data_IF_808752440787
#
_entry.id   IF_808752440787
#
_cell.length_a   1.000
_cell.length_b   1.000
_cell.length_c   1.000
_cell.angle_alpha   90.00
_cell.angle_beta   90.00
_cell.angle_gamma   90.00
#
_symmetry.space_group_name_H-M   'P 1'
#
loop_
_entity.id
_entity.type
_entity.pdbx_description
1 polymer ?
#
# COMPACT_ATOMS: atom_id res chain seq x y z
N UNK A 1 7.22 0.53 14.15
CA UNK A 1 7.33 -0.81 13.49
C UNK A 1 7.05 -0.10 12.11
N UNK A 2 6.26 0.93 11.77
CA UNK A 2 6.06 2.03 10.45
C UNK A 2 7.23 2.03 9.99
N UNK A 3 7.70 2.81 11.06
CA UNK A 3 9.62 3.12 9.89
C UNK A 3 10.22 1.97 9.59
N UNK A 4 10.62 0.83 10.19
CA UNK A 4 10.93 -0.17 10.00
C UNK A 4 10.67 -1.10 8.67
N UNK A 5 8.98 -1.14 8.78
CA UNK A 5 8.83 -1.52 7.44
C UNK A 5 9.23 -0.57 6.13
N UNK A 6 9.08 0.73 6.75
CA UNK A 6 9.68 1.70 5.79
C UNK A 6 11.16 1.81 5.13
N UNK A 7 11.68 1.18 6.21
CA UNK A 7 13.34 1.35 5.99
C UNK A 7 13.53 0.26 5.28
N UNK A 8 13.03 -1.12 5.82
CA UNK A 8 13.41 -2.62 5.20
C UNK A 8 13.26 -2.91 3.51
N UNK A 9 11.85 -2.11 3.65
CA UNK A 9 11.20 -1.79 2.08
C UNK A 9 12.38 -1.19 0.92
N UNK A 10 12.61 -0.03 1.43
CA UNK A 10 13.77 0.95 0.74
C UNK A 10 14.86 0.01 0.71
N UNK A 11 15.29 -0.72 1.52
CA UNK A 11 16.77 -1.43 1.51
C UNK A 11 16.56 -2.28 0.51
N UNK A 12 15.24 -3.32 0.28
CA UNK A 12 15.03 -4.18 -0.42
C UNK A 12 14.93 -3.65 -1.48
N UNK A 13 14.32 -2.36 -2.52
CA UNK A 13 13.94 -1.47 -3.30
C UNK A 13 15.64 -1.35 -4.35
N UNK A 14 16.30 -1.34 -3.65
CA UNK A 14 17.95 -0.87 -4.04
C UNK A 14 18.28 -1.80 -4.48
N UNK A 15 17.99 -3.50 -4.73
CA UNK A 15 18.25 -4.30 -5.61
C UNK A 15 17.34 -3.92 -6.94
N UNK A 16 16.36 -3.09 -7.21
CA UNK A 16 15.68 -2.85 -8.16
C UNK A 16 16.14 -1.61 -8.80
N UNK A 17 16.36 -1.34 -10.24
CA UNK A 17 16.47 -0.34 -11.24
C UNK A 17 15.42 0.49 -11.19
N UNK A 18 15.37 1.86 -10.04
CA UNK A 18 14.35 2.04 -9.66
C UNK A 18 13.29 2.99 -10.56
N UNK A 19 13.79 3.50 -11.74
CA UNK A 19 13.20 4.22 -12.82
C UNK A 19 12.47 2.78 -13.73
N UNK A 20 13.22 1.85 -13.99
CA UNK A 20 12.72 1.15 -15.06
C UNK A 20 11.95 -0.10 -14.49
N UNK A 21 12.12 -0.39 -13.59
CA UNK A 21 11.13 -1.71 -12.64
C UNK A 21 10.24 -1.29 -11.53
N UNK A 22 9.40 -2.54 -11.68
CA UNK A 22 8.37 -2.20 -10.50
C UNK A 22 9.33 -2.69 -8.92
N UNK A 23 8.95 -2.62 -8.09
CA UNK A 23 9.53 -2.84 -6.82
C UNK A 23 8.78 -4.44 -6.66
N UNK A 24 7.79 -4.61 -7.24
CA UNK A 24 7.28 -6.32 -7.35
C UNK A 24 7.78 -7.04 -8.70
N UNK A 25 9.35 -6.83 -9.35
CA UNK A 25 10.05 -7.41 -10.05
C UNK A 25 11.06 -8.04 -9.21
N UNK A 26 11.14 -7.45 -7.66
CA UNK A 26 11.81 -8.70 -6.68
C UNK A 26 11.31 -10.24 -6.77
N UNK A 27 10.04 -10.23 -6.87
CA UNK A 27 9.15 -11.33 -7.39
C UNK A 27 9.54 -12.31 -8.09
N UNK A 28 10.29 -12.07 -9.07
CA UNK A 28 10.62 -12.72 -10.53
C UNK A 28 12.01 -12.92 -10.59
N UNK A 29 12.68 -12.59 -9.59
CA UNK A 29 14.42 -12.69 -9.40
C UNK A 29 14.65 -13.76 -8.42
N UNK A 30 14.97 -15.40 -8.92
CA UNK A 30 15.09 -16.51 -8.07
C UNK A 30 15.62 -16.53 -6.81
N UNK A 31 16.88 -15.64 -6.61
CA UNK A 31 17.55 -15.17 -5.34
C UNK A 31 16.92 -14.60 -4.50
N UNK A 32 15.97 -13.58 -5.16
CA UNK A 32 14.92 -12.70 -3.73
C UNK A 32 13.52 -13.24 -3.72
N UNK A 33 12.98 -13.78 -4.70
CA UNK A 33 11.78 -14.24 -4.47
C UNK A 33 11.23 -15.22 -3.41
N UNK A 34 11.90 -15.46 -2.68
CA UNK A 34 11.19 -16.14 -1.40
C UNK A 34 11.19 -15.06 -0.29
N UNK A 35 12.77 -14.21 -0.24
CA UNK A 35 12.28 -13.18 0.59
C UNK A 35 11.32 -11.90 0.69
N UNK A 36 11.31 -11.52 -0.89
CA UNK A 36 9.75 -10.73 -1.09
C UNK A 36 8.82 -11.41 -0.44
N UNK A 37 8.64 -12.82 -1.03
CA UNK A 37 7.02 -13.09 -0.67
C UNK A 37 6.91 -13.36 0.66
N UNK A 38 7.73 -13.30 1.92
CA UNK A 38 7.55 -13.55 3.15
C UNK A 38 7.55 -12.11 3.21
N UNK A 39 8.30 -11.16 2.91
CA UNK A 39 7.98 -9.87 3.46
C UNK A 39 6.76 -9.03 2.71
N UNK A 40 6.05 -9.63 1.75
CA UNK A 40 4.81 -8.78 1.68
C UNK A 40 3.96 -9.61 2.17
N UNK A 41 4.01 -10.85 2.54
CA UNK A 41 3.25 -11.19 3.91
C UNK A 41 3.06 -10.64 5.20
N UNK A 42 4.31 -10.00 5.54
CA UNK A 42 4.33 -9.36 7.15
C UNK A 42 4.02 -8.09 6.90
N UNK A 43 4.44 -7.29 5.39
CA UNK A 43 3.80 -5.65 5.24
C UNK A 43 1.91 -6.07 5.63
N UNK A 44 1.34 -7.02 5.01
CA UNK A 44 0.00 -7.29 4.80
C UNK A 44 -0.66 -7.58 5.48
N UNK A 45 0.03 -8.41 6.03
CA UNK A 45 -0.70 -8.84 7.64
C UNK A 45 -0.43 -7.33 8.60
N UNK A 46 0.76 -6.99 8.91
CA UNK A 46 0.78 -5.65 8.95
C UNK A 46 -0.24 -4.63 8.99
N UNK A 47 -0.40 -4.41 8.08
CA UNK A 47 -1.58 -3.28 7.24
C UNK A 47 -2.84 -3.98 7.50
N UNK A 48 -3.24 -5.11 7.87
CA UNK A 48 -4.54 -5.50 8.00
C UNK A 48 -4.50 -5.13 9.33
N UNK A 49 -3.67 -5.59 10.08
CA UNK A 49 -3.82 -5.41 11.89
C UNK A 49 -4.44 -4.18 12.17
N UNK A 50 -3.01 -3.16 11.72
CA UNK A 50 -3.53 -1.64 11.85
C UNK A 50 -4.52 -0.86 11.27
N UNK A 51 -4.97 -1.66 10.34
CA UNK A 51 -6.21 -1.22 9.85
C UNK A 51 -7.53 -1.75 10.44
N UNK A 52 -7.65 -2.56 11.06
CA UNK A 52 -8.67 -3.26 11.85
C UNK A 52 -8.95 -2.60 13.26
N UNK A 53 -7.37 -2.13 13.98
CA UNK A 53 -7.50 -1.47 15.14
C UNK A 53 -7.76 -0.22 14.52
N UNK A 54 -7.31 0.85 14.23
CA UNK A 54 -8.09 2.22 13.76
C UNK A 54 -9.73 2.23 13.27
N UNK A 55 -10.16 1.16 12.33
CA UNK A 55 -11.26 1.08 12.42
C UNK A 55 -12.18 0.81 13.74
N UNK A 56 -12.23 -0.32 14.10
CA UNK A 56 -12.82 -0.50 15.63
C UNK A 56 -12.78 0.66 16.56
N UNK A 57 -11.74 1.94 16.27
CA UNK A 57 -12.14 2.83 17.23
C UNK A 57 -13.50 3.37 17.04
N UNK A 58 -13.98 3.52 15.89
CA UNK A 58 -15.17 4.30 15.28
C UNK A 58 -15.95 3.14 15.43
N UNK A 59 -16.13 2.46 14.43
CA UNK A 59 -17.06 1.54 14.15
C UNK A 59 -16.53 0.39 12.81
N UNK A 60 -17.00 -1.13 12.82
CA UNK A 60 -16.44 -1.63 11.85
C UNK A 60 -17.82 -2.22 11.26
N UNK A 61 -18.38 -2.04 9.76
CA UNK A 61 -19.03 -2.34 9.15
C UNK A 61 -18.80 -3.11 8.20
N UNK A 62 -20.02 -3.87 7.43
CA UNK A 62 -20.05 -5.52 6.48
C UNK A 62 -19.04 -4.95 5.68
N UNK A 63 -19.12 -3.68 4.88
CA UNK A 63 -18.40 -3.34 3.53
C UNK A 63 -16.71 -3.13 3.76
N UNK A 64 -16.66 -2.62 5.76
CA UNK A 64 -14.92 -2.20 5.80
C UNK A 64 -14.39 -3.99 5.89
N UNK A 65 -14.96 -4.79 6.44
CA UNK A 65 -14.53 -6.09 6.30
C UNK A 65 -14.44 -6.73 4.90
N UNK A 66 -15.27 -6.77 4.23
CA UNK A 66 -15.17 -6.96 2.36
C UNK A 66 -13.97 -6.50 2.30
N UNK A 67 -14.24 -5.24 2.22
CA UNK A 67 -12.94 -4.07 1.31
C UNK A 67 -11.49 -4.36 2.13
N UNK A 68 -11.26 -4.76 3.40
CA UNK A 68 -10.12 -5.34 4.31
C UNK A 68 -9.33 -6.86 3.54
N UNK A 69 -10.91 -8.10 3.48
CA UNK A 69 -10.38 -8.98 2.62
C UNK A 69 -10.48 -8.98 1.24
N UNK A 70 -10.70 -8.45 0.63
CA UNK A 70 -10.48 -8.17 -0.46
C UNK A 70 -9.23 -7.45 -1.00
N UNK A 71 -8.70 -6.37 -0.40
CA UNK A 71 -7.22 -5.41 -0.52
C UNK A 71 -6.10 -6.68 0.20
N UNK A 72 -6.55 -7.57 1.35
CA UNK A 72 -5.47 -8.53 1.72
C UNK A 72 -4.89 -9.76 0.53
N UNK A 73 -6.34 -10.40 -0.08
CA UNK A 73 -6.31 -11.41 -1.12
C UNK A 73 -6.07 -10.58 -2.15
N UNK A 74 -6.15 -9.48 -2.37
CA UNK A 74 -5.58 -8.99 -3.89
C UNK A 74 -3.89 -8.70 -3.88
N UNK A 75 -3.26 -8.42 -2.14
CA UNK A 75 -2.25 -7.98 -2.22
C UNK A 75 -1.29 -9.52 -2.27
N UNK A 76 -1.99 -10.62 -1.63
CA UNK A 76 -0.83 -12.08 -1.70
C UNK A 76 -1.07 -12.44 -3.14
N UNK A 77 -2.32 -12.97 -3.55
CA UNK A 77 -2.43 -13.00 -5.07
C UNK A 77 -1.91 -12.29 -5.74
N UNK A 78 -1.95 -11.10 -6.19
CA UNK A 78 -1.16 -10.08 -6.61
C UNK A 78 0.42 -10.91 -6.23
N UNK A 79 0.99 -10.28 -5.34
CA UNK A 79 2.29 -10.89 -5.50
C UNK A 79 2.80 -12.52 -5.22
N UNK A 80 1.71 -13.19 -5.52
CA UNK A 80 2.55 -14.83 -5.39
C UNK A 80 2.80 -14.94 -6.71
N UNK A 81 1.57 -14.34 -7.69
CA UNK A 81 1.67 -14.68 -9.31
C UNK A 81 2.65 -14.88 -10.00
N UNK A 82 3.33 -15.27 -10.72
CA UNK A 82 4.53 -15.11 -11.71
C UNK A 82 4.55 -14.16 -12.18
N UNK A 83 4.99 -12.88 -11.82
CA UNK A 83 5.53 -11.76 -12.82
C UNK A 83 6.65 -11.74 -13.51
N UNK A 84 6.78 -11.88 -15.44
CA UNK A 84 7.74 -11.82 -15.79
C UNK A 84 7.26 -9.74 -16.77
N UNK A 85 7.95 -9.14 -16.76
CA UNK A 85 8.00 -7.86 -17.05
C UNK A 85 7.99 -7.76 -18.52
N UNK A 86 9.01 -8.81 -19.25
CA UNK A 86 8.83 -8.91 -20.77
C UNK A 86 8.00 -10.23 -21.20
N UNK A 87 6.92 -10.44 -20.79
CA UNK A 87 5.71 -11.66 -21.27
C UNK A 87 4.72 -11.25 -20.30
N UNK A 88 3.66 -11.27 -21.77
CA UNK A 88 2.66 -10.80 -21.43
C UNK A 88 1.85 -11.72 -21.26
N UNK A 89 2.19 -13.31 -20.87
CA UNK A 89 1.29 -14.32 -20.01
C UNK A 89 0.17 -14.19 -19.20
N UNK A 90 -0.82 -14.33 -19.39
CA UNK A 90 -2.00 -14.37 -18.54
C UNK A 90 -1.63 -13.75 -16.54
N UNK A 91 -1.28 -14.70 -16.07
CA UNK A 91 -0.23 -14.52 -15.11
C UNK A 91 0.55 -13.62 -14.51
N UNK A 92 0.75 -12.77 -15.64
CA UNK A 92 2.09 -11.14 -15.34
C UNK A 92 1.02 -10.46 -14.99
N UNK A 93 -0.07 -10.25 -16.43
CA UNK A 93 -1.04 -9.48 -16.35
C UNK A 93 -2.26 -9.18 -15.14
N UNK A 94 -2.27 -10.69 -14.90
CA UNK A 94 -3.22 -10.73 -13.71
C UNK A 94 -2.17 -10.02 -12.14
N UNK A 95 -1.06 -10.40 -12.19
CA UNK A 95 -0.13 -9.68 -11.17
C UNK A 95 -0.36 -8.29 -11.05
N UNK A 96 -0.17 -7.98 -12.35
CA UNK A 96 -0.09 -6.12 -12.17
C UNK A 96 -1.43 -5.64 -11.97
N UNK A 97 -2.95 -6.04 -12.67
CA UNK A 97 -4.03 -5.77 -11.96
C UNK A 97 -4.43 -5.83 -10.71
N UNK A 98 -4.11 -6.96 -10.22
CA UNK A 98 -4.07 -7.32 -8.50
C UNK A 98 -3.55 -6.74 -7.97
N UNK A 99 -2.08 -6.03 -8.13
CA UNK A 99 -1.18 -5.95 -6.99
C UNK A 99 -1.51 -3.88 -7.30
N UNK A 100 -1.80 -3.52 -8.41
CA UNK A 100 -2.46 -2.37 -8.90
C UNK A 100 -3.94 -1.77 -8.38
N UNK A 101 -4.52 -2.90 -8.20
CA UNK A 101 -6.09 -3.13 -7.65
C UNK A 101 -5.94 -2.98 -5.80
N UNK A 102 -5.12 -3.29 -5.49
CA UNK A 102 -4.73 -3.75 -4.13
C UNK A 102 -4.43 -2.59 -3.43
N UNK A 103 -3.24 -1.65 -4.17
CA UNK A 103 -2.83 -0.13 -3.95
C UNK A 103 -4.31 0.55 -4.02
N UNK A 104 -4.88 0.86 -5.05
CA UNK A 104 -5.59 1.81 -5.25
C UNK A 104 -6.80 1.38 -4.08
N UNK A 105 -7.28 0.43 -3.84
CA UNK A 105 -8.32 -0.09 -2.81
C UNK A 105 -7.40 -0.10 -1.16
N UNK A 106 -6.58 0.71 -1.08
CA UNK A 106 -6.18 0.60 0.19
C UNK A 106 -5.74 2.44 0.45
N UNK A 107 -5.65 2.67 -0.44
CA UNK A 107 -5.95 4.25 -0.70
C UNK A 107 -7.69 4.75 -0.15
N UNK A 108 -8.08 3.72 -0.68
CA UNK A 108 -9.81 4.23 -0.71
C UNK A 108 -10.18 4.20 1.04
N UNK A 109 -9.88 2.72 1.49
CA UNK A 109 -9.73 2.42 2.92
C UNK A 109 -9.60 3.68 3.52
N UNK A 110 -8.26 4.41 3.74
CA UNK A 110 -7.22 5.30 4.51
C UNK A 110 -8.36 6.74 4.32
N UNK A 111 -8.43 6.67 2.93
CA UNK A 111 -10.05 7.79 3.03
C UNK A 111 -11.16 7.83 3.78
N UNK A 112 -11.76 6.45 3.91
CA UNK A 112 -12.89 6.06 4.63
C UNK A 112 -12.24 6.39 6.31
N UNK A 113 -11.05 5.52 6.98
CA UNK A 113 -10.91 5.94 7.71
C UNK A 113 -10.66 7.26 8.48
N UNK A 114 -9.98 8.40 7.28
CA UNK A 114 -10.01 9.60 7.76
C UNK A 114 -11.04 10.32 7.81
N UNK A 115 -12.45 9.99 7.08
CA UNK A 115 -13.63 10.49 7.29
C UNK A 115 -14.21 10.76 8.24
N UNK A 116 -13.94 8.96 8.58
CA UNK A 116 -14.65 8.51 10.15
C UNK A 116 -14.17 9.58 10.97
N UNK A 117 -12.63 10.09 11.07
CA UNK A 117 -12.47 11.02 11.98
C UNK A 117 -13.11 11.87 12.36
N UNK A 118 -14.01 12.64 11.58
CA UNK A 118 -14.68 13.73 11.87
C UNK A 118 -15.56 13.97 12.73
N UNK A 119 -16.50 12.87 12.87
CA UNK A 119 -17.07 12.43 14.42
C UNK A 119 -16.46 12.33 15.59
N UNK A 120 -14.97 11.93 15.66
CA UNK A 120 -14.36 12.27 16.98
C UNK A 120 -13.52 13.71 16.51
N UNK A 121 -12.84 13.72 16.37
CA UNK A 121 -11.76 15.13 16.05
C UNK A 121 -11.58 15.52 14.61
N UNK A 122 -12.24 16.97 14.34
CA UNK A 122 -12.33 17.54 13.11
C UNK A 122 -11.06 18.19 13.07
N UNK A 123 -10.35 18.59 14.15
CA UNK A 123 -9.06 19.14 13.48
C UNK A 123 -8.18 18.24 13.14
N UNK A 124 -7.79 17.44 13.63
CA UNK A 124 -7.21 15.91 13.62
C UNK A 124 -7.45 15.50 12.09
N UNK A 125 -8.93 15.19 11.60
CA UNK A 125 -9.49 15.04 10.45
C UNK A 125 -8.87 16.34 9.43
N UNK A 126 -9.61 17.54 9.37
CA UNK A 126 -8.79 18.33 8.35
C UNK A 126 -7.46 18.23 8.22
N UNK A 127 -6.59 18.01 9.19
CA UNK A 127 -5.49 18.34 8.99
C UNK A 127 -4.74 16.86 8.15
N UNK A 128 -5.21 15.62 8.23
CA UNK A 128 -4.85 14.72 8.22
C UNK A 128 -5.27 14.49 6.81
N UNK A 129 -6.26 14.65 6.09
CA UNK A 129 -6.94 15.21 5.22
C UNK A 129 -6.63 15.84 4.03
N UNK A 130 -6.19 16.90 4.30
CA UNK A 130 -5.24 17.88 3.71
C UNK A 130 -3.89 17.12 3.37
N UNK A 131 -3.44 16.50 4.06
CA UNK A 131 -1.67 15.89 3.93
C UNK A 131 -2.03 14.60 3.10
N UNK A 132 -3.40 14.12 3.12
CA UNK A 132 -3.49 12.70 2.33
C UNK A 132 -3.84 13.11 0.96
N UNK A 133 -4.34 14.17 0.60
CA UNK A 133 -4.96 14.42 -0.83
C UNK A 133 -3.91 15.07 -1.61
N UNK A 134 -2.62 16.39 -0.45
CA UNK A 134 -1.41 16.57 -0.99
C UNK A 134 -0.78 15.29 -1.83
N UNK A 135 -0.20 14.34 -0.75
CA UNK A 135 0.18 13.25 -0.98
C UNK A 135 -0.59 12.47 -2.12
N UNK A 136 -1.65 12.45 -2.56
CA UNK A 136 -2.14 11.78 -3.94
C UNK A 136 -1.99 12.63 -4.94
N UNK A 137 -1.96 13.87 -4.97
CA UNK A 137 -1.77 14.71 -5.83
C UNK A 137 -0.09 14.55 -6.53
N UNK A 138 0.63 14.31 -5.49
CA UNK A 138 2.06 14.06 -5.43
C UNK A 138 2.13 12.78 -6.37
N UNK A 139 1.35 11.79 -5.97
CA UNK A 139 1.35 10.51 -6.47
C UNK A 139 0.70 10.65 -8.01
N UNK A 140 -0.55 11.41 -8.40
CA UNK A 140 -0.95 11.75 -9.63
C UNK A 140 0.49 11.95 -10.45
N UNK A 141 1.02 13.01 -10.11
CA UNK A 141 2.24 13.70 -10.65
C UNK A 141 3.59 12.47 -10.77
N UNK A 142 3.71 12.05 -10.27
CA UNK A 142 4.51 11.06 -10.46
C UNK A 142 4.34 9.84 -11.63
N UNK A 143 3.16 9.69 -11.58
CA UNK A 143 2.48 8.48 -12.69
C UNK A 143 2.11 9.34 -13.93
N UNK A 144 2.12 10.59 -13.96
CA UNK A 144 1.90 11.52 -15.14
C UNK A 144 3.25 11.51 -15.48
N UNK A 145 4.47 11.44 -14.47
CA UNK A 145 5.84 11.80 -15.51
C UNK A 145 6.35 10.84 -15.62
N UNK A 146 6.21 9.61 -15.11
CA UNK A 146 6.95 8.18 -15.79
C UNK A 146 6.10 7.65 -16.23
N UNK A 147 4.82 7.92 -16.92
CA UNK A 147 3.80 6.88 -18.11
C UNK A 147 3.97 5.50 -17.56
N UNK A 148 4.06 4.88 -16.38
CA UNK A 148 3.91 3.76 -16.34
C UNK A 148 4.05 3.62 -14.51
N UNK A 149 3.97 2.35 -14.20
CA UNK A 149 4.04 2.17 -12.65
C UNK A 149 5.82 1.66 -12.64
N UNK A 150 6.69 2.11 -11.53
CA UNK A 150 8.07 2.05 -11.14
C UNK A 150 8.01 1.64 -9.82
N UNK A 151 9.29 1.31 -9.04
CA UNK A 151 9.69 1.34 -7.91
C UNK A 151 9.36 2.56 -7.29
N UNK A 152 9.39 3.59 -7.62
CA UNK A 152 9.51 4.93 -7.01
C UNK A 152 8.02 5.25 -6.94
N UNK A 153 7.24 4.82 -7.73
CA UNK A 153 5.53 5.14 -7.31
C UNK A 153 5.02 4.01 -6.47
N UNK A 154 5.59 2.59 -6.74
CA UNK A 154 5.31 1.33 -5.60
C UNK A 154 5.64 2.15 -4.28
N UNK A 155 7.32 2.50 -4.09
CA UNK A 155 7.56 2.86 -2.62
C UNK A 155 6.75 4.13 -2.22
N UNK A 156 6.62 5.18 -2.77
CA UNK A 156 5.81 6.36 -2.85
C UNK A 156 4.29 5.85 -2.23
N UNK A 157 3.54 5.00 -2.84
CA UNK A 157 2.05 4.09 -2.32
C UNK A 157 2.21 3.74 -1.08
N UNK A 158 3.58 3.08 -0.64
CA UNK A 158 3.94 2.21 0.45
C UNK A 158 3.97 3.59 1.47
N UNK A 159 4.54 4.03 1.20
CA UNK A 159 5.31 5.40 2.36
C UNK A 159 3.91 5.75 2.78
N UNK A 160 3.40 6.71 1.36
CA UNK A 160 2.05 7.02 2.04
C UNK A 160 1.13 6.55 2.87
N UNK A 161 1.01 4.60 2.61
CA UNK A 161 -0.09 4.51 3.30
C UNK A 161 0.57 4.56 4.93
N UNK A 162 1.96 4.26 5.35
CA UNK A 162 2.41 3.91 6.35
C UNK A 162 2.73 4.96 7.29
N UNK A 163 2.76 6.34 6.37
CA UNK A 163 2.76 7.67 6.99
C UNK A 163 1.57 8.27 7.77
N UNK A 164 0.86 8.10 6.69
CA UNK A 164 -0.60 8.23 6.94
C UNK A 164 -1.38 7.64 8.00
N UNK A 165 -1.15 5.89 8.25
CA UNK A 165 -1.60 5.10 9.66
C UNK A 165 -1.23 5.91 10.45
N UNK A 166 0.04 5.80 10.55
CA UNK A 166 1.10 6.23 12.08
C UNK A 166 0.31 7.99 12.28
N UNK A 167 -0.04 8.50 11.15
CA UNK A 167 -0.18 10.29 12.00
C UNK A 167 -1.55 9.73 12.92
N UNK A 168 -2.82 9.26 12.16
CA UNK A 168 -3.92 8.67 12.43
C UNK A 168 -3.47 8.05 13.97
N UNK A 169 -2.59 7.07 13.63
CA UNK A 169 -2.91 6.31 15.39
C UNK A 169 -2.26 7.21 16.42
N UNK A 170 -1.21 8.01 16.45
CA UNK A 170 -0.70 9.08 17.13
C UNK A 170 -1.45 10.00 17.47
N UNK A 171 -2.50 10.27 16.30
CA UNK A 171 -3.56 11.63 16.86
C UNK A 171 -4.27 11.01 17.74
N UNK A 172 -4.92 9.91 17.56
CA UNK A 172 -5.38 8.80 18.27
C UNK A 172 -5.12 8.80 20.15
N UNK A 173 -4.15 8.69 19.76
CA UNK A 173 -3.21 8.77 21.46
C UNK A 173 -3.26 7.61 21.38
N UNK A 174 -2.55 6.16 20.90
CA UNK A 174 -2.41 5.14 21.12
C UNK A 174 -0.74 4.78 20.87
#
# INVERSE_FOLDING_TARGET
>A
MYYIIALFTFVLSLQTSWLYNNFTYLSYQPTLRIYFLIWITVVATFLLIKTIKLLKYSYITRLDKLLLGLNFISILLGSYLPYNPNNTNISSSLHIILSSAASLLYLIIIQIIINRLILSDYDAYKQINIIYHRLITILIMFIVMFGSINTIIELFVLFTILFILNKIENTLKF
#
